data_IF_750753693200
#
_entry.id   IF_750753693200
#
_cell.length_a   1.000
_cell.length_b   1.000
_cell.length_c   1.000
_cell.angle_alpha   90.00
_cell.angle_beta   90.00
_cell.angle_gamma   90.00
#
_symmetry.space_group_name_H-M   'P 1'
#
loop_
_entity.id
_entity.type
_entity.pdbx_description
1 polymer ?
#
# COMPACT_ATOMS: atom_id res chain seq x y z
N UNK A 1 -13.70 -2.21 49.66
CA UNK A 1 -14.19 -1.04 48.59
C UNK A 1 -13.08 -0.44 48.21
N UNK A 2 -13.08 0.12 46.39
CA UNK A 2 -12.00 -0.23 46.28
C UNK A 2 -11.30 0.99 46.15
N UNK A 3 -9.73 0.34 46.43
CA UNK A 3 -8.48 1.37 46.34
C UNK A 3 -8.40 1.67 44.94
N UNK A 4 -8.69 1.61 43.95
CA UNK A 4 -8.01 1.49 42.66
C UNK A 4 -8.79 2.48 41.75
N UNK A 5 -10.26 3.36 42.14
CA UNK A 5 -11.05 3.61 41.54
C UNK A 5 -10.14 5.70 41.38
N UNK A 6 -9.27 6.01 42.52
CA UNK A 6 -8.74 7.41 42.73
C UNK A 6 -7.17 7.01 41.81
N UNK A 7 -6.68 6.41 41.91
CA UNK A 7 -5.69 6.21 41.52
C UNK A 7 -5.69 5.90 39.70
N UNK A 8 -6.83 5.85 39.23
CA UNK A 8 -6.91 6.41 37.61
C UNK A 8 -7.45 7.59 37.04
N UNK A 9 -8.59 8.20 37.93
CA UNK A 9 -8.81 9.75 37.88
C UNK A 9 -7.22 10.47 38.45
N UNK A 10 -6.52 10.21 39.06
CA UNK A 10 -5.19 10.84 39.28
C UNK A 10 -4.70 10.84 37.94
N UNK A 11 -4.12 9.98 37.17
CA UNK A 11 -3.87 9.45 36.00
C UNK A 11 -4.63 9.97 34.70
N UNK A 12 -5.99 10.52 34.81
CA UNK A 12 -6.35 11.03 33.47
C UNK A 12 -6.35 12.45 33.58
N UNK A 13 -6.28 13.08 35.14
CA UNK A 13 -5.90 14.51 35.13
C UNK A 13 -4.40 14.79 35.19
N UNK A 14 -3.38 14.47 35.15
CA UNK A 14 -1.97 14.73 34.51
C UNK A 14 -2.02 14.28 33.31
N UNK A 15 -2.19 13.24 32.78
CA UNK A 15 -2.46 13.14 31.09
C UNK A 15 -3.02 14.48 30.21
N UNK A 16 -4.59 14.89 30.65
CA UNK A 16 -5.46 16.31 30.76
C UNK A 16 -4.38 17.75 31.13
N UNK A 17 -3.14 17.17 31.99
CA UNK A 17 -2.58 18.78 32.36
C UNK A 17 -1.49 19.05 31.25
N UNK A 18 -0.73 17.77 30.78
CA UNK A 18 0.07 18.14 29.46
C UNK A 18 -0.51 18.55 27.94
N UNK A 19 -1.44 19.06 27.80
CA UNK A 19 -2.23 19.32 26.49
C UNK A 19 -2.05 20.51 26.45
N UNK A 20 -2.07 21.74 27.77
CA UNK A 20 -2.25 22.62 27.69
C UNK A 20 -1.04 24.08 28.20
N UNK A 21 0.49 23.24 28.00
CA UNK A 21 1.47 24.10 27.85
C UNK A 21 2.42 23.89 26.86
N UNK A 22 1.75 24.48 25.68
CA UNK A 22 3.23 24.97 24.52
C UNK A 22 2.72 26.66 24.96
N UNK A 23 3.40 27.30 25.42
CA UNK A 23 3.77 28.76 25.95
C UNK A 23 4.70 28.97 24.14
N UNK A 24 4.35 29.18 23.07
CA UNK A 24 5.01 29.16 21.79
C UNK A 24 5.60 30.69 22.34
N UNK A 25 7.06 30.64 22.49
CA UNK A 25 7.58 31.46 22.29
C UNK A 25 7.57 31.57 20.59
N UNK A 26 7.54 33.13 19.83
CA UNK A 26 7.49 33.46 18.93
C UNK A 26 8.85 33.33 17.64
N UNK A 27 9.18 31.84 17.84
CA UNK A 27 10.42 31.34 17.33
C UNK A 27 9.94 31.28 16.01
N UNK A 28 9.62 32.12 14.91
CA UNK A 28 9.62 31.75 13.65
C UNK A 28 10.63 31.07 12.87
N UNK A 29 10.71 29.50 12.87
CA UNK A 29 11.66 29.25 12.17
C UNK A 29 11.75 29.22 10.49
N UNK A 30 13.16 29.98 10.28
CA UNK A 30 13.25 30.18 9.10
C UNK A 30 14.05 29.26 7.95
N UNK A 31 13.40 28.53 6.90
CA UNK A 31 13.52 28.04 5.90
C UNK A 31 14.42 27.81 5.32
N UNK A 32 15.20 27.34 4.97
CA UNK A 32 16.49 27.12 4.19
C UNK A 32 15.87 27.25 2.40
N UNK A 33 14.70 27.33 1.87
CA UNK A 33 13.92 27.56 0.87
C UNK A 33 13.02 28.81 0.95
N UNK A 34 12.82 29.31 1.70
CA UNK A 34 11.70 30.74 2.03
C UNK A 34 11.77 31.86 1.23
N UNK A 35 13.11 32.02 0.95
CA UNK A 35 13.96 33.10 0.28
C UNK A 35 13.32 32.71 -1.33
N UNK A 36 13.81 31.88 -2.11
CA UNK A 36 13.84 31.24 -3.35
C UNK A 36 12.48 30.50 -3.89
N UNK A 37 11.39 30.31 -3.14
CA UNK A 37 10.25 29.54 -3.47
C UNK A 37 9.45 30.27 -3.69
N UNK A 38 9.33 31.79 -3.29
CA UNK A 38 8.21 32.21 -3.14
C UNK A 38 7.15 31.94 -1.78
N UNK A 39 5.57 32.22 -1.89
CA UNK A 39 4.31 32.02 -0.86
C UNK A 39 3.96 30.46 -1.17
N UNK A 40 4.83 29.34 -1.14
CA UNK A 40 4.43 27.97 -0.82
C UNK A 40 3.02 27.79 -0.27
N UNK A 41 2.09 27.18 -1.50
CA UNK A 41 1.11 26.64 -0.82
C UNK A 41 1.18 24.83 -0.25
N UNK A 42 0.89 24.87 0.76
CA UNK A 42 0.85 23.49 1.10
C UNK A 42 -1.02 23.08 1.83
N UNK A 43 -0.92 21.69 1.61
CA UNK A 43 -2.34 21.12 1.47
C UNK A 43 -2.00 19.81 1.62
N UNK A 44 -3.06 18.96 1.74
CA UNK A 44 -2.95 17.83 1.88
C UNK A 44 -4.55 16.80 1.13
N UNK A 45 -4.29 15.41 1.01
CA UNK A 45 -5.73 14.50 1.04
C UNK A 45 -4.93 12.91 1.24
N UNK A 46 -6.31 12.07 1.67
CA UNK A 46 -5.91 11.04 1.75
C UNK A 46 -6.87 10.33 0.75
N UNK A 47 -6.73 9.28 0.34
CA UNK A 47 -7.22 8.41 -0.90
C UNK A 47 -7.87 6.99 -0.88
N UNK A 48 -8.55 6.45 -1.28
CA UNK A 48 -8.87 5.13 -1.72
C UNK A 48 -8.56 4.72 -2.54
N UNK A 49 -7.98 3.76 -3.24
CA UNK A 49 -7.45 3.13 -4.24
C UNK A 49 -7.88 2.04 -4.73
N UNK A 50 -8.57 1.41 -5.86
CA UNK A 50 -8.90 0.45 -6.08
C UNK A 50 -7.92 0.12 -7.54
N UNK A 51 -7.32 -1.15 -7.65
CA UNK A 51 -6.46 -1.42 -8.66
C UNK A 51 -6.73 -1.99 -9.44
N UNK A 52 -6.51 -2.60 -10.52
CA UNK A 52 -6.91 -3.47 -11.62
C UNK A 52 -5.57 -4.27 -12.30
N UNK A 53 -5.40 -5.35 -12.58
CA UNK A 53 -4.34 -5.95 -13.15
C UNK A 53 -4.11 -7.76 -13.44
N UNK A 54 -3.12 -8.04 -13.44
CA UNK A 54 -3.07 -9.66 -13.40
C UNK A 54 -2.20 -9.84 -12.64
N UNK A 55 -2.20 -11.28 -11.90
CA UNK A 55 -1.22 -12.11 -11.59
C UNK A 55 -1.24 -13.52 -12.00
N UNK A 56 0.01 -13.33 -12.67
CA UNK A 56 0.12 -15.26 -12.95
C UNK A 56 -0.81 -15.19 -14.18
N UNK A 57 -1.15 -14.49 -15.26
CA UNK A 57 -2.31 -14.38 -16.38
C UNK A 57 -4.09 -14.48 -15.72
N UNK A 58 -3.76 -14.01 -14.25
CA UNK A 58 -5.31 -14.23 -14.01
C UNK A 58 -5.62 -12.72 -13.20
N UNK A 59 -6.96 -11.85 -14.16
CA UNK A 59 -7.51 -11.13 -13.66
C UNK A 59 -7.25 -10.98 -11.95
N UNK A 60 -6.61 -9.78 -11.41
CA UNK A 60 -6.34 -9.10 -9.77
C UNK A 60 -7.04 -7.83 -10.13
N UNK A 61 -7.72 -7.84 -8.69
CA UNK A 61 -8.00 -6.49 -7.71
C UNK A 61 -7.18 -6.57 -6.77
N UNK A 62 -6.64 -5.22 -6.63
CA UNK A 62 -6.02 -4.27 -5.34
C UNK A 62 -7.06 -3.35 -5.00
N UNK A 63 -7.26 -3.74 -3.05
CA UNK A 63 -7.68 -2.39 -2.35
C UNK A 63 -6.30 -2.40 -1.85
N UNK A 64 -7.04 -0.54 -1.99
CA UNK A 64 -6.04 0.04 -0.76
C UNK A 64 -6.20 1.48 -0.23
N UNK A 65 -5.45 2.09 -0.08
CA UNK A 65 -5.12 3.56 0.02
C UNK A 65 -3.68 4.07 0.50
N UNK A 66 -3.95 5.70 0.56
CA UNK A 66 -2.58 6.38 0.23
C UNK A 66 -3.27 7.77 0.76
N UNK A 67 -2.10 8.76 1.34
CA UNK A 67 -2.19 10.43 1.66
C UNK A 67 -0.32 10.96 1.15
N UNK A 68 -0.70 11.67 1.04
CA UNK A 68 0.26 13.01 0.66
C UNK A 68 -0.54 14.37 0.85
N UNK A 69 1.17 14.88 1.00
CA UNK A 69 1.31 16.18 1.27
C UNK A 69 1.38 17.09 -0.44
N UNK A 70 0.52 17.95 -0.70
CA UNK A 70 0.57 18.33 -1.90
C UNK A 70 0.86 19.93 -1.92
N UNK A 71 2.15 20.18 -2.77
CA UNK A 71 2.75 21.44 -3.00
C UNK A 71 2.03 22.03 -3.89
N UNK A 72 1.26 23.44 -3.95
CA UNK A 72 0.83 24.22 -5.26
C UNK A 72 -0.09 24.15 -5.76
N UNK A 73 -0.95 22.77 -5.38
CA UNK A 73 -1.72 21.79 -5.82
C UNK A 73 -1.13 21.19 -6.96
N UNK A 74 0.15 20.67 -7.24
CA UNK A 74 1.03 20.56 -8.46
C UNK A 74 1.92 19.38 -8.43
N UNK A 75 2.54 19.14 -7.43
CA UNK A 75 3.17 18.15 -6.82
C UNK A 75 2.53 17.30 -5.18
N UNK A 76 2.73 16.52 -5.43
CA UNK A 76 2.67 15.78 -4.25
C UNK A 76 3.53 14.37 -3.85
N UNK A 77 3.69 13.92 -2.40
CA UNK A 77 4.50 13.37 -2.36
C UNK A 77 3.97 12.28 -0.78
N UNK A 78 3.57 11.61 -0.79
CA UNK A 78 3.10 10.89 0.45
C UNK A 78 3.27 9.52 0.04
N UNK A 79 2.54 8.47 0.89
CA UNK A 79 2.39 7.10 1.18
C UNK A 79 1.45 6.32 0.61
N UNK A 80 1.76 5.44 0.30
CA UNK A 80 0.37 4.40 -0.09
C UNK A 80 0.67 3.15 0.63
N UNK A 81 -0.15 2.16 0.60
CA UNK A 81 -0.27 0.91 0.76
C UNK A 81 -1.54 0.31 -0.22
N UNK A 82 -1.16 -1.24 -0.66
CA UNK A 82 -2.20 -1.78 -1.37
C UNK A 82 -2.18 -2.97 -1.02
N UNK A 83 -3.48 -3.98 -1.50
CA UNK A 83 -2.99 -5.43 -1.07
C UNK A 83 -4.19 -6.23 -2.81
N UNK A 84 -4.05 -7.51 -2.33
CA UNK A 84 -4.37 -8.19 -3.82
C UNK A 84 -5.64 -8.58 -2.68
N UNK A 85 -6.72 -8.66 -3.68
CA UNK A 85 -8.48 -9.02 -2.85
C UNK A 85 -8.86 -10.18 -3.40
N UNK A 86 -8.68 -10.03 -4.66
CA UNK A 86 -8.99 -11.31 -5.40
C UNK A 86 -8.51 -12.70 -4.70
N UNK A 87 -8.87 -13.98 -4.98
CA UNK A 87 -8.15 -15.02 -5.04
C UNK A 87 -7.31 -16.07 -6.04
N UNK A 88 -6.60 -15.95 -5.91
CA UNK A 88 -5.94 -16.37 -6.82
C UNK A 88 -4.90 -17.65 -6.17
N UNK A 89 -5.77 -18.71 -6.45
CA UNK A 89 -5.33 -20.49 -6.47
C UNK A 89 -3.77 -20.48 -7.10
N UNK A 90 -3.07 -21.59 -6.28
CA UNK A 90 -1.82 -21.76 -6.60
C UNK A 90 -1.88 -23.26 -7.24
N UNK A 91 -1.55 -23.68 -8.21
CA UNK A 91 -1.27 -25.19 -8.34
C UNK A 91 -0.71 -26.22 -7.35
N UNK A 92 -1.16 -27.37 -7.22
CA UNK A 92 -0.25 -28.36 -5.82
C UNK A 92 1.36 -28.48 -6.48
N UNK A 93 1.73 -28.18 -5.33
CA UNK A 93 3.27 -28.51 -5.00
C UNK A 93 3.64 -29.86 -4.59
N UNK A 94 4.21 -30.43 -5.29
CA UNK A 94 5.24 -31.99 -4.81
C UNK A 94 6.69 -31.50 -4.41
N UNK A 95 7.03 -31.19 -3.17
CA UNK A 95 8.30 -31.44 -2.15
C UNK A 95 8.90 -32.62 -1.94
N UNK A 96 10.43 -32.63 -2.48
CA UNK A 96 10.75 -33.70 -1.59
C UNK A 96 11.57 -33.34 -0.69
N UNK A 97 11.58 -34.25 0.90
CA UNK A 97 12.25 -33.62 1.78
C UNK A 97 13.62 -34.39 1.92
N UNK A 98 14.48 -33.83 3.33
CA UNK A 98 15.66 -34.43 3.45
C UNK A 98 15.44 -35.77 3.83
N UNK A 99 14.16 -36.36 4.37
CA UNK A 99 14.10 -37.68 4.72
C UNK A 99 13.47 -38.84 3.32
N UNK A 100 14.00 -37.84 2.55
CA UNK A 100 13.42 -38.38 0.87
C UNK A 100 11.79 -39.18 0.42
N UNK A 101 11.20 -38.37 1.62
CA UNK A 101 9.98 -38.52 1.51
C UNK A 101 9.32 -37.44 0.68
N UNK A 102 8.36 -37.84 -0.23
CA UNK A 102 7.29 -36.87 -0.90
C UNK A 102 6.27 -36.11 -0.02
N UNK A 103 5.78 -34.70 0.11
CA UNK A 103 4.69 -34.65 0.84
C UNK A 103 4.00 -33.28 -0.56
N UNK A 104 2.52 -33.89 -0.82
CA UNK A 104 1.85 -32.84 -1.72
C UNK A 104 1.56 -31.74 -0.74
N UNK A 105 1.33 -30.64 -1.46
CA UNK A 105 0.80 -29.56 -0.43
C UNK A 105 -0.15 -29.12 -1.91
N UNK A 106 -1.77 -28.93 -1.03
CA UNK A 106 -2.34 -28.45 -2.11
C UNK A 106 -3.49 -27.45 -1.66
N UNK A 107 -4.80 -26.69 -2.38
CA UNK A 107 -4.99 -25.56 -1.55
C UNK A 107 -4.44 -24.26 -1.52
N UNK A 108 -3.29 -24.26 -1.90
CA UNK A 108 -2.82 -23.06 -1.77
C UNK A 108 -3.07 -21.80 -2.19
N UNK A 109 -2.63 -20.41 -1.69
CA UNK A 109 -3.22 -19.03 -2.23
C UNK A 109 -2.49 -18.20 -2.36
N UNK A 110 -2.39 -17.16 -3.48
CA UNK A 110 -1.28 -16.18 -3.48
C UNK A 110 -1.94 -15.01 -2.64
N UNK A 111 -0.94 -14.41 -1.66
CA UNK A 111 -1.80 -13.33 -0.98
C UNK A 111 -0.32 -12.79 -1.42
N UNK A 112 -0.83 -10.75 -2.11
CA UNK A 112 0.43 -10.21 -2.62
C UNK A 112 -0.20 -8.75 -1.73
N UNK A 113 0.93 -8.15 -0.91
CA UNK A 113 0.63 -6.82 -0.56
C UNK A 113 1.89 -5.71 -0.55
N UNK A 114 1.59 -4.64 -0.49
CA UNK A 114 2.73 -3.74 -0.58
C UNK A 114 2.57 -2.01 -0.12
N UNK A 115 3.34 -1.37 -0.05
CA UNK A 115 3.45 -0.11 0.77
C UNK A 115 4.43 0.60 0.62
N UNK A 116 4.34 2.14 0.21
CA UNK A 116 5.66 3.19 0.73
C UNK A 116 5.39 4.15 0.00
N UNK A 117 6.32 4.80 -1.28
CA UNK A 117 6.07 6.02 -1.10
C UNK A 117 5.31 6.32 -2.33
N UNK A 118 4.14 7.41 -2.55
CA UNK A 118 3.62 8.00 -3.82
C UNK A 118 4.15 9.38 -4.15
N UNK A 119 4.78 9.15 -5.29
CA UNK A 119 4.92 10.94 -5.91
C UNK A 119 3.74 11.17 -6.49
N UNK A 120 3.89 12.32 -7.08
CA UNK A 120 3.47 12.67 -8.69
C UNK A 120 3.50 14.14 -8.98
N UNK A 121 3.07 14.52 -9.99
CA UNK A 121 2.92 15.87 -10.84
C UNK A 121 1.48 16.06 -11.42
N UNK A 122 1.16 16.78 -11.16
CA UNK A 122 -0.37 17.41 -12.00
C UNK A 122 -0.19 18.63 -12.63
N UNK A 123 -0.12 18.40 -14.24
CA UNK A 123 -0.40 19.49 -15.59
C UNK A 123 -1.87 19.92 -15.15
N UNK A 124 -1.69 21.43 -14.98
CA UNK A 124 -2.48 22.26 -14.97
C UNK A 124 -3.55 21.69 -13.53
N UNK A 125 -3.94 21.49 -12.89
CA UNK A 125 -4.77 21.04 -11.48
C UNK A 125 -5.99 21.93 -11.13
N UNK A 126 -5.52 23.27 -11.52
CA UNK A 126 -6.53 24.48 -11.64
C UNK A 126 -8.40 24.14 -12.42
N UNK A 127 -7.40 23.00 -14.01
CA UNK A 127 -8.62 22.75 -14.48
C UNK A 127 -9.56 21.73 -14.40
N UNK A 128 -10.93 21.85 -14.22
CA UNK A 128 -12.48 20.77 -13.83
C UNK A 128 -11.25 19.08 -14.20
N UNK A 129 -10.87 19.05 -15.06
CA UNK A 129 -10.11 17.76 -15.62
C UNK A 129 -9.01 17.65 -16.56
N UNK A 130 -7.91 17.46 -15.85
CA UNK A 130 -6.47 17.67 -15.83
C UNK A 130 -5.69 16.06 -16.07
N UNK A 131 -4.54 16.21 -16.53
CA UNK A 131 -3.38 15.02 -16.38
C UNK A 131 -2.34 15.37 -15.62
N UNK A 132 -1.77 13.94 -15.12
CA UNK A 132 -0.56 14.02 -14.13
C UNK A 132 -0.24 12.87 -14.48
N UNK A 133 0.87 12.58 -13.93
CA UNK A 133 2.24 11.48 -14.03
C UNK A 133 2.48 10.82 -12.39
N UNK A 134 2.30 9.63 -12.47
CA UNK A 134 3.00 9.63 -10.93
C UNK A 134 3.68 8.07 -10.85
N UNK A 135 4.15 7.64 -9.66
CA UNK A 135 4.82 6.82 -9.65
C UNK A 135 4.37 6.40 -8.01
N UNK A 136 4.54 4.85 -7.85
CA UNK A 136 4.37 4.13 -6.27
C UNK A 136 5.49 3.44 -6.43
N UNK A 137 6.54 3.74 -5.41
CA UNK A 137 7.35 2.73 -4.83
C UNK A 137 7.62 2.04 -3.24
N UNK A 138 7.39 0.85 -3.28
CA UNK A 138 6.91 0.19 -1.92
C UNK A 138 7.31 -0.75 -1.88
N UNK A 139 7.77 -1.73 -0.79
CA UNK A 139 8.00 -2.71 -0.13
C UNK A 139 6.75 -3.57 -0.22
N UNK A 140 7.19 -4.89 0.51
CA UNK A 140 6.13 -5.70 0.34
C UNK A 140 6.47 -7.70 0.47
N UNK A 141 5.20 -7.93 0.55
CA UNK A 141 5.56 -10.13 0.67
C UNK A 141 4.45 -10.22 -0.48
N UNK A 142 4.92 -11.01 -1.34
CA UNK A 142 3.81 -12.69 -1.72
C UNK A 142 4.16 -13.52 -1.01
N UNK A 143 2.80 -14.04 -0.85
CA UNK A 143 2.83 -15.14 0.02
C UNK A 143 1.85 -16.44 -0.41
N UNK A 144 2.43 -17.23 -0.06
CA UNK A 144 1.75 -18.55 -0.63
C UNK A 144 0.81 -19.27 0.63
N UNK A 145 -0.42 -19.15 1.24
CA UNK A 145 -1.11 -19.68 2.18
C UNK A 145 -1.53 -21.08 2.20
N UNK A 146 -1.71 -21.88 2.50
CA UNK A 146 -2.67 -22.83 2.31
C UNK A 146 -3.88 -22.98 3.08
N UNK A 147 -4.38 -23.75 2.86
CA UNK A 147 -6.07 -23.29 3.36
C UNK A 147 -6.24 -24.66 3.99
N UNK A 148 -5.58 -25.00 5.49
CA UNK A 148 -6.16 -25.90 6.26
C UNK A 148 -7.35 -25.73 7.18
N UNK A 149 -8.28 -26.79 6.71
CA UNK A 149 -9.66 -26.99 7.25
C UNK A 149 -9.30 -27.60 8.83
N UNK A 150 -8.75 -27.87 9.70
CA UNK A 150 -8.75 -28.61 11.06
C UNK A 150 -10.64 -28.88 11.73
N UNK A 151 -10.56 -29.99 11.56
CA UNK A 151 -11.68 -30.88 11.24
C UNK A 151 -12.13 -30.72 13.51
N UNK A 152 -11.09 -30.45 14.19
CA UNK A 152 -11.79 -30.01 15.42
C UNK A 152 -11.79 -28.69 15.75
N UNK A 153 -11.25 -27.81 14.69
CA UNK A 153 -11.41 -26.23 15.48
C UNK A 153 -12.24 -25.27 14.33
N UNK A 154 -13.55 -24.91 14.70
CA UNK A 154 -13.51 -23.97 13.16
C UNK A 154 -12.81 -22.41 12.98
N UNK A 155 -11.96 -22.25 13.38
CA UNK A 155 -10.57 -21.46 13.03
C UNK A 155 -10.28 -21.82 12.02
N UNK A 156 -10.15 -20.80 10.95
CA UNK A 156 -8.98 -21.06 9.50
C UNK A 156 -8.39 -20.83 10.12
N UNK A 157 -7.01 -21.54 10.58
CA UNK A 157 -5.79 -21.36 10.73
C UNK A 157 -4.76 -21.17 9.24
N UNK A 158 -4.40 -20.09 8.85
CA UNK A 158 -3.69 -19.55 7.51
C UNK A 158 -2.08 -19.79 7.89
N UNK A 159 -1.37 -21.16 7.57
CA UNK A 159 -0.19 -21.47 7.72
C UNK A 159 0.41 -20.79 6.35
N UNK A 160 1.31 -19.58 6.54
CA UNK A 160 2.45 -18.90 5.78
C UNK A 160 3.76 -20.15 5.68
N UNK A 161 3.01 -20.73 4.22
CA UNK A 161 3.87 -21.80 3.77
C UNK A 161 5.42 -21.11 3.23
N UNK A 162 5.07 -19.84 2.83
CA UNK A 162 6.05 -19.31 1.76
C UNK A 162 6.06 -17.65 1.92
N UNK A 163 6.94 -16.80 2.00
CA UNK A 163 6.70 -15.00 1.70
C UNK A 163 8.33 -14.91 1.14
N UNK A 164 7.97 -14.11 -0.03
CA UNK A 164 8.95 -13.10 -1.13
C UNK A 164 9.09 -12.21 -0.22
N UNK A 165 9.92 -11.17 -0.07
CA UNK A 165 9.62 -10.08 0.17
C UNK A 165 10.56 -8.58 -0.88
N UNK A 166 9.61 -8.24 -1.54
CA UNK A 166 9.25 -8.07 -3.38
C UNK A 166 9.72 -6.36 -2.46
N UNK A 167 10.33 -5.53 -3.67
CA UNK A 167 9.81 -4.68 -4.00
C UNK A 167 9.20 -3.83 -5.67
N UNK A 168 8.49 -2.82 -5.25
CA UNK A 168 7.27 -3.01 -5.94
C UNK A 168 7.19 -1.35 -6.78
N UNK A 169 7.64 -1.40 -8.06
CA UNK A 169 7.60 0.31 -8.76
C UNK A 169 6.26 0.24 -9.71
N UNK A 170 5.68 1.08 -9.95
CA UNK A 170 4.52 1.69 -10.55
C UNK A 170 4.69 2.66 -10.55
N UNK A 171 5.44 2.99 -12.15
CA UNK A 171 4.88 4.31 -13.02
C UNK A 171 3.42 4.54 -13.44
N UNK A 172 2.69 5.78 -13.47
CA UNK A 172 1.48 5.90 -13.76
C UNK A 172 1.02 7.09 -14.84
N UNK A 173 0.16 7.10 -15.54
CA UNK A 173 -0.44 8.43 -16.30
C UNK A 173 -1.84 8.32 -15.58
N UNK A 174 -2.18 9.94 -15.15
CA UNK A 174 -3.43 10.04 -14.22
C UNK A 174 -3.93 10.71 -15.06
N UNK A 175 -5.27 11.03 -15.03
CA UNK A 175 -6.50 11.95 -15.87
C UNK A 175 -7.27 11.90 -14.55
N UNK A 176 -7.19 13.29 -13.67
CA UNK A 176 -8.38 13.69 -12.59
C UNK A 176 -8.94 14.32 -12.37
N UNK A 177 -9.93 14.36 -12.12
CA UNK A 177 -11.48 15.34 -12.29
C UNK A 177 -11.33 15.69 -10.72
N UNK A 178 -11.66 17.67 -10.83
CA UNK A 178 -11.96 18.43 -9.67
C UNK A 178 -13.58 18.15 -9.53
N UNK A 179 -14.20 17.09 -8.99
CA UNK A 179 -15.77 17.13 -8.53
C UNK A 179 -15.73 17.96 -7.05
N UNK A 180 -15.24 18.35 -6.34
CA UNK A 180 -15.58 19.06 -4.96
C UNK A 180 -14.48 20.09 -4.65
N UNK A 181 -14.29 20.88 -3.94
CA UNK A 181 -13.28 21.75 -3.38
C UNK A 181 -12.65 20.13 -2.24
N UNK A 182 -13.49 19.77 -2.12
CA UNK A 182 -12.38 18.62 -0.73
C UNK A 182 -12.89 17.19 -1.43
N UNK A 183 -12.94 17.12 -3.12
CA UNK A 183 -12.91 15.62 -3.07
C UNK A 183 -12.71 15.81 -4.59
N UNK A 184 -11.47 15.04 -5.12
CA UNK A 184 -11.34 14.35 -6.77
C UNK A 184 -11.25 12.80 -7.01
N UNK A 185 -11.92 12.72 -8.18
CA UNK A 185 -11.94 11.51 -8.87
C UNK A 185 -10.48 11.26 -10.04
N UNK A 186 -9.78 10.34 -9.73
CA UNK A 186 -9.08 9.59 -11.35
C UNK A 186 -9.13 8.27 -11.68
N UNK A 187 -8.60 8.17 -12.62
CA UNK A 187 -8.33 7.10 -13.61
C UNK A 187 -6.62 7.13 -14.01
N UNK A 188 -5.95 6.30 -13.95
CA UNK A 188 -4.72 5.78 -14.17
C UNK A 188 -4.59 4.42 -14.79
N UNK A 189 -3.46 5.00 -15.59
CA UNK A 189 -3.27 3.68 -16.41
C UNK A 189 -1.22 3.73 -16.15
N UNK A 190 -0.93 2.54 -15.89
CA UNK A 190 0.62 2.69 -15.73
C UNK A 190 1.11 0.66 -15.87
N UNK A 191 2.21 0.21 -15.74
CA UNK A 191 2.89 -0.93 -15.86
C UNK A 191 3.79 -1.09 -14.02
N UNK A 192 3.46 -2.12 -13.47
CA UNK A 192 3.60 -2.34 -12.31
C UNK A 192 5.06 -3.38 -12.32
N UNK A 193 6.06 -3.45 -11.92
CA UNK A 193 7.06 -3.91 -11.84
C UNK A 193 7.62 -4.71 -10.57
N UNK A 194 7.86 -5.57 -10.09
CA UNK A 194 8.38 -6.56 -9.12
C UNK A 194 9.45 -6.91 -9.30
N UNK A 195 10.33 -7.00 -8.25
CA UNK A 195 11.49 -7.68 -8.06
C UNK A 195 12.18 -7.86 -6.71
N UNK A 196 12.62 -9.16 -6.33
CA UNK A 196 12.80 -9.79 -5.01
C UNK A 196 11.97 -10.91 -4.71
N UNK A 197 11.98 -11.66 -6.40
CA UNK A 197 11.15 -13.16 -6.36
C UNK A 197 12.00 -14.11 -6.13
N UNK A 198 12.14 -14.73 -5.07
CA UNK A 198 13.12 -15.62 -5.12
C UNK A 198 12.98 -16.78 -4.47
N UNK A 199 12.25 -17.09 -4.02
CA UNK A 199 12.09 -18.22 -2.78
C UNK A 199 11.77 -19.30 -4.25
N UNK A 200 12.65 -20.85 -3.81
CA UNK A 200 12.34 -22.17 -4.71
C UNK A 200 12.41 -23.39 -3.87
N UNK A 201 12.09 -24.21 -4.27
CA UNK A 201 11.64 -25.82 -3.70
C UNK A 201 12.35 -26.78 -4.44
N UNK A 202 12.61 -28.30 -4.18
CA UNK A 202 13.11 -29.06 -4.71
C UNK A 202 11.83 -29.99 -4.87
N UNK A 203 11.72 -29.81 -6.46
CA UNK A 203 10.80 -30.87 -6.76
C UNK A 203 11.11 -32.60 -6.57
N UNK A 204 9.65 -33.35 -6.98
CA UNK A 204 9.73 -34.67 -6.94
C UNK A 204 10.64 -35.56 -8.28
N UNK A 205 11.49 -34.62 -8.82
CA UNK A 205 12.86 -34.97 -9.27
C UNK A 205 13.88 -34.80 -8.86
N UNK A 206 13.73 -34.11 -8.10
CA UNK A 206 14.98 -33.92 -7.28
C UNK A 206 16.07 -32.31 -7.91
N UNK A 207 14.77 -31.80 -8.83
CA UNK A 207 15.14 -30.21 -9.39
C UNK A 207 14.67 -29.42 -8.65
N UNK A 208 15.59 -28.14 -8.47
CA UNK A 208 15.24 -26.79 -7.73
C UNK A 208 14.44 -26.27 -8.71
N UNK A 209 13.00 -25.57 -8.52
CA UNK A 209 12.00 -24.85 -9.09
C UNK A 209 12.07 -23.89 -8.22
N UNK A 210 11.29 -22.87 -8.85
CA UNK A 210 11.03 -21.64 -8.22
C UNK A 210 9.52 -21.82 -8.24
N UNK A 211 8.86 -21.13 -6.74
CA UNK A 211 7.62 -20.90 -6.46
C UNK A 211 6.81 -19.57 -7.60
N UNK A 212 7.30 -19.14 -7.50
CA UNK A 212 6.44 -17.91 -8.87
C UNK A 212 7.91 -17.46 -9.66
N UNK A 213 7.35 -17.55 -11.15
CA UNK A 213 8.39 -16.64 -12.05
C UNK A 213 8.24 -15.20 -12.17
N UNK A 214 9.75 -14.77 -12.07
CA UNK A 214 9.78 -13.64 -11.87
C UNK A 214 9.13 -12.12 -12.39
N UNK A 215 8.33 -12.60 -13.39
CA UNK A 215 7.53 -12.18 -14.57
C UNK A 215 5.96 -12.16 -13.98
N UNK A 216 5.74 -13.08 -12.72
CA UNK A 216 4.73 -13.54 -12.63
C UNK A 216 3.87 -12.11 -11.88
N UNK A 217 4.21 -11.27 -11.37
CA UNK A 217 3.51 -10.18 -10.73
C UNK A 217 4.06 -8.80 -12.02
N UNK A 218 4.65 -8.76 -12.81
CA UNK A 218 4.92 -7.69 -13.89
C UNK A 218 3.92 -7.67 -14.80
N UNK A 219 2.75 -6.91 -14.60
CA UNK A 219 1.66 -6.44 -15.43
C UNK A 219 1.23 -5.31 -15.76
N UNK A 220 0.40 -4.84 -16.54
CA UNK A 220 -0.56 -3.47 -16.73
C UNK A 220 -0.90 -3.22 -15.35
N UNK A 221 -1.60 -1.74 -15.05
CA UNK A 221 -1.77 -1.53 -13.96
C UNK A 221 -3.35 -0.26 -14.38
N UNK A 222 -4.45 -0.70 -14.12
CA UNK A 222 -5.32 0.21 -14.01
C UNK A 222 -5.88 0.85 -12.48
N UNK A 223 -5.56 1.90 -11.94
CA UNK A 223 -6.29 2.43 -10.83
C UNK A 223 -7.22 3.19 -11.04
N UNK A 224 -8.50 3.06 -9.93
CA UNK A 224 -9.10 4.19 -9.92
C UNK A 224 -9.44 4.66 -8.16
N UNK A 225 -9.05 6.02 -8.41
CA UNK A 225 -8.90 6.81 -6.88
C UNK A 225 -9.93 7.44 -6.56
N UNK A 226 -10.11 7.93 -5.11
CA UNK A 226 -10.93 8.73 -5.06
C UNK A 226 -10.16 9.27 -3.53
N UNK A 227 -9.91 10.45 -3.53
CA UNK A 227 -9.31 11.27 -2.89
C UNK A 227 -9.68 12.55 -2.35
N UNK A 228 -9.41 12.91 -0.95
CA UNK A 228 -10.29 13.85 -0.30
C UNK A 228 -9.37 14.67 0.47
N UNK A 229 -9.56 15.89 0.54
CA UNK A 229 -8.54 16.96 1.00
C UNK A 229 -8.66 18.53 0.48
N UNK A 230 -7.46 18.97 1.29
CA UNK A 230 -7.81 20.47 1.05
C UNK A 230 -7.19 20.98 -0.38
N UNK A 231 -8.32 20.66 -1.44
CA UNK A 231 -8.01 21.39 -2.87
C UNK A 231 -8.42 22.54 -3.19
N UNK A 232 -9.38 22.86 -2.23
CA UNK A 232 -10.21 24.14 -2.45
C UNK A 232 -9.43 25.49 -2.07
N UNK A 233 -7.97 26.18 -2.71
CA UNK A 233 -7.18 26.82 -2.57
C UNK A 233 -7.84 28.53 -1.73
N UNK A 234 -7.36 29.24 -1.45
CA UNK A 234 -7.41 30.44 -1.13
C UNK A 234 -7.33 31.06 -2.03
N UNK A 235 -8.72 31.69 -2.99
CA UNK A 235 -8.58 32.57 -4.02
C UNK A 235 -7.91 33.99 -4.03
#
# INVERSE_FOLDING_TARGET
>A
MNNAGYKLTLVLVLVASFTVTFAQDDYEPRYLLENKMGKVHVSGFGSYIIGFSDVGGSFAVYNGGGGAVLLNQTVYLGGYGMGLSTSHKYDPVTILKDDNSLSEISDLYTSFGHGGFWLGYLHKSYKPVHFGVSTKLGWGSIDLREKRTYTDNPDVDYNYFLSDHVFVMTPQLEVEMNLLRWFKMSASAGYQLVSGIDQTYINASGQETDFFSGNDFNSPMFNLTFSFGGFGGAR
#
